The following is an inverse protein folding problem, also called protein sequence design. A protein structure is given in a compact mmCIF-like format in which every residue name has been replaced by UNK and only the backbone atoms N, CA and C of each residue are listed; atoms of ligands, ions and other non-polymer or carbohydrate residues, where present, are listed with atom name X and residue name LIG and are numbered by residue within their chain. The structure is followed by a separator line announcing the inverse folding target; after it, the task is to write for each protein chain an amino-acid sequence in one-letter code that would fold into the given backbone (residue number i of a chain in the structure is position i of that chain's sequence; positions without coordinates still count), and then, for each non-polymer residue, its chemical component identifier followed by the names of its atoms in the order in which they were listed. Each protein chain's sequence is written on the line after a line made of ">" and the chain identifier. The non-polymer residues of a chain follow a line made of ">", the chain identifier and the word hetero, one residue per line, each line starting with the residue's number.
data_IF_113841590324
#
_entry.id   IF_113841590324
#
_cell.length_a   1.000
_cell.length_b   1.000
_cell.length_c   1.000
_cell.angle_alpha   90.00
_cell.angle_beta   90.00
_cell.angle_gamma   90.00
#
_symmetry.space_group_name_H-M   'P 1'
#
loop_
_entity.id
_entity.type
_entity.pdbx_description
1 polymer ?
#
# COMPACT_ATOMS: atom_id res chain seq x y z
N UNK A 1 20.04 6.99 -42.60
CA UNK A 1 18.51 6.44 -42.20
C UNK A 1 19.05 5.19 -41.29
N UNK A 2 19.22 4.36 -41.48
CA UNK A 2 19.05 2.44 -41.24
C UNK A 2 18.92 2.92 -39.72
N UNK A 3 20.89 2.99 -39.19
CA UNK A 3 20.96 3.31 -37.57
C UNK A 3 19.40 4.03 -36.76
N UNK A 4 19.10 5.15 -37.34
CA UNK A 4 18.36 6.13 -36.69
C UNK A 4 17.05 5.21 -36.58
N UNK A 5 16.69 4.50 -37.65
CA UNK A 5 15.42 3.35 -37.59
C UNK A 5 15.63 2.29 -36.42
N UNK A 6 16.95 1.93 -36.15
CA UNK A 6 17.17 0.70 -35.35
C UNK A 6 16.78 1.40 -33.96
N UNK A 7 17.50 2.54 -33.56
CA UNK A 7 17.62 2.91 -32.32
C UNK A 7 15.90 3.46 -32.07
N UNK A 8 15.40 4.25 -32.76
CA UNK A 8 14.31 4.19 -32.46
C UNK A 8 13.11 3.10 -32.12
N UNK A 9 13.11 1.83 -33.08
CA UNK A 9 12.83 0.62 -33.07
C UNK A 9 12.94 -0.29 -31.40
N UNK A 10 14.44 0.31 -31.21
CA UNK A 10 15.28 -0.35 -29.88
C UNK A 10 14.15 0.34 -28.83
N UNK A 11 14.11 1.96 -28.76
CA UNK A 11 13.91 2.36 -27.94
C UNK A 11 12.37 2.29 -27.47
N UNK A 12 11.61 1.72 -28.51
CA UNK A 12 9.82 1.56 -28.60
C UNK A 12 9.85 0.27 -27.46
N UNK A 13 10.79 -1.16 -28.05
CA UNK A 13 10.69 -1.97 -27.56
C UNK A 13 11.10 -2.03 -25.51
N UNK A 14 12.29 -1.50 -25.59
CA UNK A 14 12.15 -1.22 -24.15
C UNK A 14 11.44 -0.71 -23.23
N UNK A 15 10.71 0.69 -24.21
CA UNK A 15 9.52 1.42 -23.26
C UNK A 15 8.29 0.97 -23.08
N UNK A 16 7.67 -0.30 -24.10
CA UNK A 16 6.62 -1.07 -23.80
C UNK A 16 7.32 -2.27 -22.72
N UNK A 17 8.06 -2.55 -23.32
CA UNK A 17 8.99 -3.58 -22.33
C UNK A 17 8.77 -3.30 -20.37
N UNK A 18 9.23 -2.35 -20.43
CA UNK A 18 9.78 -1.53 -18.95
C UNK A 18 8.40 -1.21 -18.56
N UNK A 19 7.51 -0.70 -19.36
CA UNK A 19 6.23 -0.35 -18.87
C UNK A 19 5.01 -1.47 -18.52
N UNK A 20 5.09 -3.00 -19.02
CA UNK A 20 4.86 -3.72 -18.36
C UNK A 20 4.93 -4.46 -17.35
N UNK A 21 6.16 -4.69 -17.53
CA UNK A 21 7.33 -5.08 -16.17
C UNK A 21 6.55 -4.21 -14.40
N UNK A 22 6.73 -2.95 -15.04
CA UNK A 22 6.36 -1.43 -13.88
C UNK A 22 4.83 -2.53 -13.46
N UNK A 23 3.74 -2.40 -14.19
CA UNK A 23 2.31 -2.60 -14.30
C UNK A 23 2.18 -4.13 -13.46
N UNK A 24 3.02 -5.03 -13.76
CA UNK A 24 3.51 -6.52 -13.22
C UNK A 24 3.85 -6.84 -11.95
N UNK A 25 4.86 -5.45 -11.24
CA UNK A 25 5.52 -6.01 -10.76
C UNK A 25 4.65 -4.50 -9.56
N UNK A 26 4.07 -3.78 -9.78
CA UNK A 26 2.88 -3.06 -8.41
C UNK A 26 2.04 -3.85 -7.89
N UNK A 27 1.37 -5.27 -8.51
CA UNK A 27 0.63 -6.48 -8.35
C UNK A 27 1.49 -7.13 -6.67
N UNK A 28 2.77 -7.44 -7.11
CA UNK A 28 3.81 -8.19 -6.03
C UNK A 28 3.54 -6.73 -4.69
N UNK A 29 4.21 -5.63 -5.05
CA UNK A 29 4.29 -4.23 -4.22
C UNK A 29 2.80 -4.53 -3.45
N UNK A 30 1.88 -4.31 -4.14
CA UNK A 30 0.64 -3.91 -2.97
C UNK A 30 0.39 -5.21 -2.26
N UNK A 31 0.58 -6.66 -2.43
CA UNK A 31 0.47 -7.59 -1.53
C UNK A 31 1.74 -7.77 -0.75
N UNK A 32 2.74 -7.34 -1.19
CA UNK A 32 3.91 -6.72 0.24
C UNK A 32 3.78 -6.28 1.16
N UNK A 33 2.90 -4.96 0.24
CA UNK A 33 2.62 -3.43 1.42
C UNK A 33 1.46 -3.96 2.10
N UNK A 34 0.53 -5.13 1.63
CA UNK A 34 -0.74 -5.32 2.57
C UNK A 34 0.09 -6.33 3.56
N UNK A 35 0.45 -7.29 3.52
CA UNK A 35 1.19 -8.25 4.39
C UNK A 35 1.69 -7.53 5.53
N UNK A 36 2.83 -6.70 5.28
CA UNK A 36 3.13 -5.39 5.67
C UNK A 36 2.84 -4.80 7.14
N UNK A 37 1.38 -4.09 6.38
CA UNK A 37 0.15 -3.54 7.16
C UNK A 37 -0.45 -4.06 7.90
N UNK A 38 -0.45 -5.03 7.54
CA UNK A 38 -1.05 -6.46 8.70
C UNK A 38 -0.74 -6.20 9.98
N UNK A 39 1.06 -6.64 9.80
CA UNK A 39 2.15 -7.04 10.96
C UNK A 39 1.85 -5.72 11.65
N UNK A 40 2.32 -4.05 10.62
CA UNK A 40 1.89 -2.43 11.92
C UNK A 40 0.48 -2.89 12.57
N UNK A 41 -0.61 -3.03 11.60
CA UNK A 41 -1.85 -2.99 12.39
C UNK A 41 -1.79 -3.94 13.98
N UNK A 42 -1.36 -5.30 13.70
CA UNK A 42 -1.20 -6.25 15.05
C UNK A 42 -0.45 -5.78 15.85
N UNK A 43 1.10 -4.89 15.59
CA UNK A 43 1.38 -3.70 17.06
C UNK A 43 0.61 -2.84 17.25
N UNK A 44 -0.02 -2.58 16.73
CA UNK A 44 -0.56 -1.25 16.98
C UNK A 44 -1.71 -1.93 17.99
N UNK A 45 -2.67 -2.68 17.29
CA UNK A 45 -3.54 -3.55 18.41
C UNK A 45 -3.08 -3.81 19.65
N UNK A 46 -1.49 -4.39 19.57
CA UNK A 46 -0.55 -4.59 21.10
C UNK A 46 -0.70 -3.46 21.90
N UNK A 47 -0.03 -2.38 20.91
CA UNK A 47 0.25 -1.03 22.19
C UNK A 47 -1.05 -0.51 22.42
N UNK A 48 -2.00 -0.04 21.80
CA UNK A 48 -3.33 0.52 22.14
C UNK A 48 -4.29 -0.30 23.14
N UNK A 49 -4.39 -1.71 23.08
CA UNK A 49 -6.16 -2.85 23.77
C UNK A 49 -4.68 -3.37 24.70
N UNK A 50 -3.89 -3.86 24.71
CA UNK A 50 -3.59 -4.16 25.94
C UNK A 50 -2.11 -3.54 26.68
N UNK A 51 -1.28 -2.84 25.62
CA UNK A 51 -0.16 -1.93 26.78
C UNK A 51 -0.81 -0.69 27.13
N UNK A 52 -2.39 -0.40 26.79
CA UNK A 52 -2.68 0.85 27.58
C UNK A 52 -1.60 2.51 26.88
N UNK A 53 -1.38 2.10 25.79
CA UNK A 53 -0.02 2.88 25.44
C UNK A 53 -0.55 4.12 24.86
N UNK A 54 -0.70 5.40 24.98
CA UNK A 54 -0.77 6.92 24.60
C UNK A 54 -0.72 6.67 22.74
N UNK A 55 -1.99 6.65 22.06
CA UNK A 55 -2.00 6.62 20.40
C UNK A 55 -0.60 7.39 19.77
N UNK A 56 -0.39 8.43 20.35
CA UNK A 56 1.10 9.08 19.50
C UNK A 56 2.27 8.39 20.19
N UNK A 57 2.68 7.45 21.12
CA UNK A 57 3.41 6.57 21.76
C UNK A 57 3.63 5.36 20.56
N UNK A 58 2.05 4.70 21.04
CA UNK A 58 1.94 3.30 19.81
C UNK A 58 2.13 3.90 18.38
N UNK A 59 1.78 4.47 17.75
CA UNK A 59 2.13 5.03 16.55
C UNK A 59 3.58 4.76 16.40
N UNK A 60 4.34 5.81 17.04
CA UNK A 60 5.70 5.64 17.19
C UNK A 60 6.69 4.07 17.04
N UNK A 61 6.29 3.67 18.11
CA UNK A 61 6.70 1.99 18.48
C UNK A 61 6.19 0.99 17.12
N UNK A 62 5.23 1.25 16.60
CA UNK A 62 4.58 0.65 15.25
C UNK A 62 5.55 1.59 14.44
N UNK A 63 6.07 2.02 14.36
CA UNK A 63 6.77 2.89 13.20
C UNK A 63 8.15 1.96 13.64
N UNK A 64 9.10 2.35 14.82
CA UNK A 64 10.00 1.68 15.43
C UNK A 64 10.59 -0.30 15.29
N UNK A 65 9.24 -0.66 15.45
CA UNK A 65 8.72 -2.43 15.25
C UNK A 65 8.68 -2.69 14.02
N UNK A 66 7.85 -1.86 13.30
CA UNK A 66 7.57 -2.85 12.06
C UNK A 66 8.62 -2.37 10.77
N UNK A 67 8.33 -3.08 9.53
CA UNK A 67 9.17 -2.90 8.48
C UNK A 67 9.16 -1.28 8.04
N UNK A 68 10.11 -0.69 7.85
CA UNK A 68 10.18 0.82 7.31
C UNK A 68 9.42 1.07 6.11
N UNK A 69 9.23 -0.20 5.32
CA UNK A 69 8.23 0.38 3.77
C UNK A 69 7.18 0.80 3.97
N UNK A 70 6.11 0.14 5.22
CA UNK A 70 5.06 0.73 5.27
C UNK A 70 4.79 1.15 6.65
N UNK A 71 5.75 1.29 7.60
CA UNK A 71 5.23 1.59 9.21
C UNK A 71 5.87 3.34 9.43
N UNK A 72 6.68 3.71 8.09
CA UNK A 72 6.59 5.25 7.80
C UNK A 72 5.08 6.03 7.91
N UNK A 73 4.38 5.45 7.70
CA UNK A 73 2.91 6.09 7.55
C UNK A 73 2.32 6.29 8.81
N UNK A 74 2.43 5.54 9.63
CA UNK A 74 2.66 5.56 11.43
C UNK A 74 3.13 6.91 12.03
N UNK A 75 4.25 6.96 12.37
CA UNK A 75 5.17 8.12 11.85
C UNK A 75 4.94 9.52 11.64
N UNK A 76 3.92 9.22 10.37
CA UNK A 76 3.39 10.74 9.81
C UNK A 76 2.36 11.16 10.87
N UNK A 77 1.44 9.80 10.85
CA UNK A 77 0.62 9.86 11.42
C UNK A 77 0.24 10.86 12.84
N UNK A 78 1.44 10.11 13.18
CA UNK A 78 1.72 10.69 14.53
C UNK A 78 2.43 11.79 14.63
N UNK A 79 3.24 12.44 13.76
CA UNK A 79 3.79 13.91 13.61
C UNK A 79 2.15 14.73 13.21
N UNK A 80 1.31 14.48 12.62
CA UNK A 80 0.41 15.15 12.59
C UNK A 80 -0.50 15.30 13.74
N UNK A 81 -0.81 14.06 14.05
CA UNK A 81 -1.98 13.98 15.43
C UNK A 81 -0.96 15.21 16.71
N UNK A 82 0.17 15.08 16.79
CA UNK A 82 0.65 16.25 18.03
C UNK A 82 0.94 17.52 17.48
N UNK A 83 1.32 17.70 16.33
CA UNK A 83 1.18 18.88 15.37
C UNK A 83 0.23 19.78 15.03
N UNK A 84 -0.80 19.15 14.69
CA UNK A 84 -2.47 19.48 14.24
C UNK A 84 -3.41 19.50 15.63
N UNK A 85 -3.53 20.54 16.42
CA UNK A 85 -4.12 20.65 17.28
C UNK A 85 -5.79 20.86 17.35
N UNK A 86 -6.40 20.78 15.68
CA UNK A 86 -7.49 21.36 15.19
C UNK A 86 -8.23 19.99 14.55
N UNK A 87 -7.56 18.78 14.21
CA UNK A 87 -8.49 17.85 13.56
C UNK A 87 -8.29 16.96 14.59
N UNK A 88 -9.20 15.85 14.42
CA UNK A 88 -9.61 14.19 15.17
C UNK A 88 -8.79 13.56 14.90
N UNK A 89 -8.59 12.28 15.56
CA UNK A 89 -7.59 10.99 15.23
C UNK A 89 -7.42 11.10 13.73
N UNK A 90 -8.84 10.77 13.30
CA UNK A 90 -9.29 10.53 11.75
C UNK A 90 -8.44 11.52 10.43
N UNK A 91 -8.83 12.72 11.15
CA UNK A 91 -8.04 13.81 9.92
C UNK A 91 -6.77 13.50 9.95
N UNK A 92 -5.96 13.15 11.22
CA UNK A 92 -4.36 12.65 11.06
C UNK A 92 -4.37 10.98 10.50
N UNK A 93 -5.06 10.11 10.43
CA UNK A 93 -4.77 9.13 9.46
C UNK A 93 -5.54 9.59 8.50
N UNK A 94 -6.19 10.34 7.84
CA UNK A 94 -6.41 11.28 6.26
C UNK A 94 -5.08 11.80 5.75
N UNK A 95 -4.01 12.28 6.52
CA UNK A 95 -3.06 13.06 6.32
C UNK A 95 -2.27 12.24 5.18
N UNK A 96 -2.58 10.86 5.74
CA UNK A 96 -1.42 10.07 4.64
C UNK A 96 -1.64 9.26 3.60
N UNK A 97 -3.68 9.54 3.35
CA UNK A 97 -3.68 9.14 2.30
C UNK A 97 -3.35 8.73 0.71
N UNK A 98 -2.70 9.67 0.32
CA UNK A 98 -1.86 10.01 -1.19
C UNK A 98 -0.79 8.61 -0.68
N UNK A 99 0.17 9.11 0.06
CA UNK A 99 0.88 7.79 0.31
C UNK A 99 0.57 6.16 0.06
N UNK A 100 -0.72 6.29 0.48
CA UNK A 100 -1.12 5.32 0.82
C UNK A 100 -1.32 4.30 -0.74
N UNK A 101 -1.95 5.31 -1.47
CA UNK A 101 -2.06 4.79 -3.10
C UNK A 101 -0.89 4.92 -3.60
N UNK A 102 -0.27 5.94 -3.81
CA UNK A 102 1.01 6.57 -4.60
C UNK A 102 2.56 5.77 -4.33
N UNK A 103 2.45 5.28 -3.00
CA UNK A 103 4.25 4.05 -2.48
C UNK A 103 3.25 3.14 -2.31
N UNK A 104 2.59 2.97 -1.57
CA UNK A 104 2.18 1.57 -1.25
C UNK A 104 1.44 0.88 -2.14
N UNK A 105 0.98 1.49 -3.54
CA UNK A 105 -0.03 0.49 -4.18
C UNK A 105 -0.93 0.38 -4.05
N UNK A 106 -1.80 0.26 -2.77
CA UNK A 106 -2.83 0.39 -2.44
C UNK A 106 -4.01 0.62 -2.87
N UNK A 107 -5.13 -0.34 -3.02
CA UNK A 107 -6.90 -0.25 -3.86
C UNK A 107 -7.61 1.14 -2.78
N UNK A 108 -8.65 1.13 -3.58
CA UNK A 108 -9.56 2.17 -2.64
C UNK A 108 -9.89 1.29 -1.75
N UNK A 109 -10.43 -0.16 -1.69
CA UNK A 109 -10.79 -0.85 -0.38
C UNK A 109 -10.02 -0.87 0.91
N UNK A 110 -8.31 -1.10 -0.05
CA UNK A 110 -7.26 -0.94 1.33
C UNK A 110 -7.29 0.14 2.37
N UNK A 111 -7.35 1.08 1.40
CA UNK A 111 -7.30 2.46 1.80
C UNK A 111 -8.23 2.55 2.76
N UNK A 112 -9.72 2.45 2.34
CA UNK A 112 -10.70 2.88 3.18
C UNK A 112 -10.88 1.93 4.58
N UNK A 113 -10.37 0.90 4.48
CA UNK A 113 -10.19 -0.04 5.69
C UNK A 113 -8.99 0.25 6.16
N UNK A 114 -7.91 0.51 5.89
CA UNK A 114 -7.33 1.68 6.75
C UNK A 114 -7.58 2.34 7.38
N UNK A 115 -8.33 3.30 6.91
CA UNK A 115 -8.70 5.04 7.45
C UNK A 115 -9.86 4.69 8.63
N UNK A 116 -10.22 3.62 8.70
CA UNK A 116 -11.52 3.00 9.56
C UNK A 116 -11.17 3.08 10.79
N UNK A 117 -10.14 2.59 10.80
CA UNK A 117 -8.91 2.74 12.26
C UNK A 117 -9.02 3.85 12.79
N UNK A 118 -8.92 5.12 12.03
CA UNK A 118 -8.38 6.12 12.74
C UNK A 118 -10.05 7.21 12.92
N UNK A 119 -10.80 6.38 12.70
CA UNK A 119 -12.63 6.89 12.98
C UNK A 119 -12.73 5.91 14.03
N UNK A 120 -12.32 4.61 14.80
CA UNK A 120 -12.29 4.05 15.93
C UNK A 120 -11.27 4.39 16.74
N UNK A 121 -10.56 4.49 16.79
CA UNK A 121 -9.24 5.15 17.84
C UNK A 121 -9.66 6.19 18.16
N UNK A 122 -10.27 6.45 19.55
CA UNK A 122 -10.12 7.47 20.29
C UNK A 122 -11.72 8.03 20.56
N UNK A 123 -12.47 7.05 20.30
CA UNK A 123 -14.21 6.77 20.44
C UNK A 123 -14.65 5.73 21.09
N UNK A 124 -13.81 4.46 21.38
CA UNK A 124 -15.04 3.78 21.89
C UNK A 124 -13.74 3.52 22.92
N UNK A 125 -14.56 2.82 24.06
CA UNK A 125 -14.34 1.61 25.26
C UNK A 125 -13.22 0.26 24.54
N UNK A 126 -12.77 -0.24 25.30
CA UNK A 126 -11.41 -1.07 25.57
C UNK A 126 -11.73 -2.29 24.53
N UNK A 127 -13.11 -3.26 24.86
CA UNK A 127 -13.60 -3.79 24.51
C UNK A 127 -14.54 -3.55 22.85
N UNK A 128 -14.63 -2.73 22.69
CA UNK A 128 -15.16 -2.59 21.54
C UNK A 128 -13.83 -1.60 19.97
N UNK A 129 -12.94 -1.50 20.81
CA UNK A 129 -11.48 -1.47 20.49
C UNK A 129 -11.05 -2.75 19.93
N UNK A 130 -10.83 -3.54 20.33
CA UNK A 130 -10.50 -5.23 20.59
C UNK A 130 -11.35 -5.40 19.37
N UNK A 131 -12.56 -5.37 19.22
CA UNK A 131 -13.76 -5.77 17.89
C UNK A 131 -13.45 -5.07 16.98
N UNK A 132 -13.14 -4.25 16.92
CA UNK A 132 -12.70 -2.74 15.34
C UNK A 132 -11.58 -3.28 14.94
N UNK A 133 -9.90 -3.94 15.91
CA UNK A 133 -9.17 -4.23 15.35
C UNK A 133 -9.35 -5.29 14.80
N UNK A 134 -9.99 -6.09 15.48
CA UNK A 134 -10.21 -7.72 14.65
C UNK A 134 -10.81 -7.60 13.68
N UNK A 135 -11.48 -6.88 13.30
CA UNK A 135 -13.25 -6.42 12.02
C UNK A 135 -11.95 -5.98 10.93
N UNK A 136 -10.81 -4.91 10.88
CA UNK A 136 -9.70 -4.31 10.38
C UNK A 136 -9.25 -5.47 9.93
N UNK A 137 -8.24 -6.01 11.03
CA UNK A 137 -7.17 -7.15 10.38
C UNK A 137 -8.16 -8.19 9.60
N UNK A 138 -9.43 -8.79 9.99
CA UNK A 138 -9.98 -9.55 9.43
C UNK A 138 -10.19 -9.32 7.37
N UNK A 139 -10.59 -7.78 7.67
CA UNK A 139 -10.75 -7.17 5.94
C UNK A 139 -9.36 -7.21 5.04
N UNK A 140 -8.37 -6.92 5.75
CA UNK A 140 -6.68 -6.94 5.44
C UNK A 140 -6.43 -7.62 5.19
N UNK A 141 -6.79 -9.39 5.70
CA UNK A 141 -6.93 -10.55 5.57
C UNK A 141 -7.42 -11.34 4.27
N UNK A 142 -8.34 -10.58 3.91
CA UNK A 142 -9.28 -11.05 2.80
C UNK A 142 -8.62 -10.17 1.56
N UNK A 143 -8.36 -8.78 1.68
CA UNK A 143 -7.35 -8.40 0.52
C UNK A 143 -6.59 -8.80 0.24
N UNK A 144 -5.07 -9.54 1.49
CA UNK A 144 -4.31 -9.91 0.99
C UNK A 144 -4.49 -11.24 0.56
N UNK A 145 -5.75 -11.99 0.23
CA UNK A 145 -6.11 -13.18 -0.10
C UNK A 145 -6.35 -12.71 -1.74
N UNK A 146 -7.41 -11.28 -1.89
CA UNK A 146 -7.57 -10.92 -2.94
C UNK A 146 -6.30 -10.73 -3.70
N UNK A 147 -5.15 -10.19 -3.21
CA UNK A 147 -3.85 -9.21 -3.90
C UNK A 147 -2.76 -10.34 -4.47
N UNK A 148 -3.43 -11.98 -3.73
CA UNK A 148 -2.21 -12.98 -3.82
C UNK A 148 -2.66 -13.36 -5.48
N UNK A 149 -3.87 -13.54 -5.26
CA UNK A 149 -4.67 -14.00 -6.46
C UNK A 149 -4.71 -13.06 -7.58
N UNK A 150 -4.78 -11.72 -7.35
CA UNK A 150 -4.54 -10.58 -8.59
C UNK A 150 -2.66 -10.97 -8.97
N UNK A 151 -1.73 -11.22 -7.75
CA UNK A 151 -0.93 -11.38 -8.73
C UNK A 151 -0.25 -12.71 -9.34
N UNK A 152 -1.12 -13.24 -8.97
CA UNK A 152 -0.69 -14.90 -9.52
C UNK A 152 -1.33 -14.26 -10.78
N UNK A 153 -2.59 -13.63 -11.21
CA UNK A 153 -3.25 -14.12 -12.65
C UNK A 153 -2.56 -13.13 -13.40
N UNK A 154 -2.19 -11.74 -12.99
CA UNK A 154 -1.98 -10.43 -13.52
C UNK A 154 -0.10 -10.23 -13.71
N UNK A 155 0.26 -10.32 -12.95
CA UNK A 155 2.41 -9.83 -12.70
C UNK A 155 2.44 -10.62 -14.13
N UNK A 156 2.46 -11.77 -14.44
CA UNK A 156 3.53 -12.67 -15.35
C UNK A 156 2.40 -12.20 -16.85
N UNK A 157 0.46 -12.05 -16.67
CA UNK A 157 0.24 -11.66 -17.98
C UNK A 157 0.74 -10.21 -18.33
N UNK A 158 1.04 -9.10 -17.87
CA UNK A 158 1.37 -7.73 -17.52
C UNK A 158 2.94 -7.49 -18.52
N UNK A 159 3.52 -8.07 -17.34
CA UNK A 159 5.01 -8.45 -18.36
C UNK A 159 5.17 -8.73 -19.61
N UNK A 160 4.14 -10.16 -19.61
CA UNK A 160 3.87 -10.39 -21.27
C UNK A 160 3.40 -9.64 -22.36
N UNK A 161 2.24 -8.82 -21.84
CA UNK A 161 2.20 -8.35 -22.79
C UNK A 161 2.92 -6.89 -23.46
N UNK A 162 3.80 -6.42 -22.22
CA UNK A 162 4.45 -5.20 -22.67
C UNK A 162 5.66 -5.56 -23.75
N UNK A 163 5.87 -7.06 -23.77
CA UNK A 163 6.75 -7.47 -24.85
C UNK A 163 6.21 -7.66 -25.95
N UNK A 164 4.74 -8.21 -26.20
CA UNK A 164 3.95 -8.61 -27.15
C UNK A 164 4.06 -7.56 -27.88
N UNK A 165 3.26 -6.25 -27.38
CA UNK A 165 3.05 -4.84 -27.42
C UNK A 165 3.97 -4.37 -28.43
N UNK A 166 5.46 -4.41 -27.60
CA UNK A 166 6.68 -3.93 -28.14
C UNK A 166 7.01 -4.54 -29.25
N UNK A 167 6.55 -5.75 -29.68
CA UNK A 167 7.15 -6.81 -31.15
C UNK A 167 5.77 -6.11 -32.09
N UNK A 168 4.94 -6.16 -31.41
CA UNK A 168 3.46 -5.56 -32.37
C UNK A 168 3.94 -4.10 -33.40
N UNK A 169 4.21 -3.31 -32.05
CA UNK A 169 4.73 -1.83 -32.64
C UNK A 169 5.86 -1.94 -33.90
N UNK A 170 6.68 -2.83 -33.69
CA UNK A 170 8.29 -3.00 -34.34
C UNK A 170 7.72 -3.50 -35.64
N UNK A 171 6.54 -4.27 -35.60
CA UNK A 171 6.18 -5.02 -36.86
C UNK A 171 5.45 -3.79 -38.18
N UNK A 172 4.83 -3.07 -37.14
CA UNK A 172 3.80 -1.88 -37.53
C UNK A 172 4.73 -1.06 -37.82
N UNK A 173 5.79 -0.98 -37.57
CA UNK A 173 6.63 0.27 -38.04
C UNK A 173 7.81 0.15 -39.17
N UNK A 174 7.90 -1.41 -39.73
CA UNK A 174 9.27 -1.96 -40.50
C UNK A 174 8.25 -1.63 -41.89
#
# INVERSE_FOLDING_TARGET
>A
MGVLKLTLLLLVFLTCSTIGYLYGKSFSSRLENLITLEQCIKILETEVVYGLTPLPEALSNVHRKGKEKVSYIFEEIKEDLVNNKRGGVYDSFLSVEGNLYNNLNFKKEDVETFLSLGRVLGTSDRVDQQKNFILVSNQISAQIFEAREERNKNAKLYRNLGVITGVAIIILLI
#
